data_IF_965825932039
#
_entry.id   IF_965825932039
#
_cell.length_a   1.000
_cell.length_b   1.000
_cell.length_c   1.000
_cell.angle_alpha   90.00
_cell.angle_beta   90.00
_cell.angle_gamma   90.00
#
_symmetry.space_group_name_H-M   'P 1'
#
loop_
_entity.id
_entity.type
_entity.pdbx_description
1 polymer ?
#
# COMPACT_ATOMS: atom_id res chain seq x y z
N UNK A 1 40.97 17.13 -30.72
CA UNK A 1 39.98 17.81 -30.04
C UNK A 1 39.08 16.31 -31.67
N UNK A 2 38.14 16.13 -31.19
CA UNK A 2 37.17 15.79 -29.41
C UNK A 2 37.00 14.00 -29.60
N UNK A 3 36.62 13.65 -28.41
CA UNK A 3 35.89 12.75 -28.02
C UNK A 3 35.47 12.79 -26.88
N UNK A 4 34.43 13.36 -27.03
CA UNK A 4 33.41 13.86 -25.07
C UNK A 4 32.22 12.75 -25.73
N UNK A 5 32.26 11.69 -25.11
CA UNK A 5 30.96 10.63 -24.70
C UNK A 5 30.18 11.76 -24.12
N UNK A 6 29.11 11.85 -24.11
CA UNK A 6 28.20 12.22 -23.77
C UNK A 6 27.75 11.03 -23.02
N UNK A 7 27.62 10.67 -21.80
CA UNK A 7 27.17 9.52 -21.00
C UNK A 7 26.00 10.22 -20.27
N UNK A 8 25.03 9.83 -21.15
CA UNK A 8 23.45 9.82 -21.24
C UNK A 8 23.04 9.50 -20.07
N UNK A 9 23.08 9.81 -18.61
CA UNK A 9 22.46 9.04 -17.46
C UNK A 9 21.02 9.22 -17.87
N UNK A 10 20.90 7.52 -18.22
CA UNK A 10 19.80 7.31 -18.03
C UNK A 10 18.77 6.95 -16.73
N UNK A 11 17.83 8.03 -16.87
CA UNK A 11 17.03 8.46 -15.91
C UNK A 11 16.22 7.01 -15.68
N UNK A 12 16.34 6.64 -14.69
CA UNK A 12 15.49 4.51 -14.61
C UNK A 12 14.31 4.95 -14.45
N UNK A 13 13.32 4.18 -15.62
CA UNK A 13 12.36 4.09 -16.07
C UNK A 13 11.36 3.43 -14.66
N UNK A 14 10.31 4.13 -14.13
CA UNK A 14 9.31 4.52 -13.48
C UNK A 14 8.52 2.80 -12.56
N UNK A 15 9.17 1.95 -13.65
CA UNK A 15 8.85 0.16 -13.04
C UNK A 15 10.13 -0.04 -12.29
N UNK A 16 11.58 0.25 -12.87
CA UNK A 16 12.54 -0.37 -12.19
C UNK A 16 12.98 0.53 -10.25
N UNK A 17 12.02 1.29 -10.33
CA UNK A 17 11.91 2.50 -8.68
C UNK A 17 11.15 1.69 -8.09
N UNK A 18 9.99 1.02 -8.72
CA UNK A 18 8.80 0.22 -8.36
C UNK A 18 9.26 -0.73 -7.74
N UNK A 19 9.97 -1.31 -8.47
CA UNK A 19 10.43 -3.21 -8.24
C UNK A 19 11.47 -2.89 -7.36
N UNK A 20 12.38 -1.85 -7.28
CA UNK A 20 13.42 -1.59 -6.12
C UNK A 20 12.51 -1.29 -5.03
N UNK A 21 11.52 -0.55 -5.04
CA UNK A 21 10.99 0.01 -3.79
C UNK A 21 9.80 -1.17 -3.00
N UNK A 22 9.90 -1.96 -4.07
CA UNK A 22 9.35 -3.66 -3.52
C UNK A 22 10.06 -4.73 -2.94
N UNK A 23 11.15 -4.41 -3.48
CA UNK A 23 12.79 -5.46 -3.19
C UNK A 23 13.32 -4.80 -2.19
N UNK A 24 13.26 -3.62 -1.56
CA UNK A 24 13.81 -2.73 -0.73
C UNK A 24 12.66 -1.81 0.39
N UNK A 25 11.86 -2.55 -0.03
CA UNK A 25 10.62 -1.85 0.88
C UNK A 25 10.25 -2.22 1.98
N UNK A 26 10.13 -2.01 3.31
CA UNK A 26 10.62 -2.28 4.42
C UNK A 26 11.30 -3.20 4.92
N UNK A 27 12.05 -3.44 5.54
CA UNK A 27 12.26 -4.73 6.51
C UNK A 27 11.15 -5.12 7.15
N UNK A 28 10.47 -6.36 6.60
CA UNK A 28 9.36 -7.26 7.24
C UNK A 28 10.15 -7.42 8.78
N UNK A 29 9.68 -6.13 9.70
CA UNK A 29 10.74 -6.93 11.09
C UNK A 29 8.91 -7.15 11.69
N UNK A 30 9.74 -8.56 11.67
CA UNK A 30 9.52 -9.54 12.75
C UNK A 30 7.78 -9.24 13.51
N UNK A 31 6.90 -8.66 12.58
CA UNK A 31 5.29 -8.52 13.11
C UNK A 31 4.77 -10.00 13.71
N UNK A 32 5.09 -10.70 11.99
CA UNK A 32 4.39 -12.23 12.04
C UNK A 32 5.02 -12.75 13.06
N UNK A 33 6.50 -12.71 13.26
CA UNK A 33 7.25 -13.72 14.16
C UNK A 33 6.92 -13.29 15.77
N UNK A 34 6.75 -12.52 16.05
CA UNK A 34 5.94 -11.36 17.03
C UNK A 34 4.86 -12.32 17.94
N UNK A 35 3.60 -12.39 16.64
CA UNK A 35 2.80 -12.77 16.77
C UNK A 35 2.71 -14.05 17.20
N UNK A 36 3.76 -14.94 16.34
CA UNK A 36 3.94 -16.19 16.26
C UNK A 36 4.18 -16.89 17.56
N UNK A 37 5.76 -15.89 17.67
CA UNK A 37 6.05 -16.18 19.25
C UNK A 37 4.64 -15.59 20.57
N UNK A 38 4.27 -14.86 20.57
CA UNK A 38 3.26 -14.49 21.57
C UNK A 38 2.06 -15.50 21.33
N UNK A 39 1.81 -16.20 20.47
CA UNK A 39 1.09 -17.72 20.27
C UNK A 39 1.39 -18.33 20.75
N UNK A 40 3.07 -18.66 21.02
CA UNK A 40 3.87 -20.27 21.39
C UNK A 40 3.40 -20.15 22.93
N UNK A 41 3.95 -18.64 23.37
CA UNK A 41 4.30 -17.98 24.73
C UNK A 41 2.95 -18.36 25.50
N UNK A 42 1.89 -18.08 24.81
CA UNK A 42 0.22 -17.91 25.54
C UNK A 42 0.44 -19.33 25.49
N UNK A 43 0.33 -20.73 24.70
CA UNK A 43 0.14 -21.99 24.93
C UNK A 43 0.91 -22.41 25.42
N UNK A 44 2.14 -22.29 25.81
CA UNK A 44 3.19 -22.84 26.92
C UNK A 44 2.70 -22.34 28.53
N UNK A 45 2.49 -21.34 28.55
CA UNK A 45 2.00 -20.36 29.78
C UNK A 45 0.32 -21.52 30.15
N UNK A 46 -0.39 -21.72 29.39
CA UNK A 46 -1.81 -22.48 29.64
C UNK A 46 -1.05 -24.19 29.79
N UNK A 47 -0.17 -24.63 29.31
CA UNK A 47 0.24 -25.72 29.35
C UNK A 47 1.06 -25.54 31.24
N UNK A 48 1.58 -24.98 31.17
CA UNK A 48 2.03 -24.79 32.44
C UNK A 48 1.18 -24.90 33.84
N UNK A 49 -0.13 -23.71 33.14
CA UNK A 49 -1.05 -23.68 34.41
C UNK A 49 -2.11 -25.00 34.31
N UNK A 50 -2.22 -25.33 33.11
CA UNK A 50 -2.81 -26.82 33.80
C UNK A 50 -2.02 -28.18 34.46
N UNK A 51 -0.59 -27.79 34.15
CA UNK A 51 -0.22 -28.90 34.76
C UNK A 51 0.10 -28.58 36.33
N UNK A 52 -0.07 -27.34 36.44
CA UNK A 52 -0.06 -26.71 37.93
C UNK A 52 -1.13 -27.28 38.62
N UNK A 53 -2.46 -26.77 38.04
CA UNK A 53 -3.65 -27.50 38.27
C UNK A 53 -3.90 -29.12 38.75
N UNK A 54 -3.04 -29.87 38.18
CA UNK A 54 -3.17 -31.08 37.85
C UNK A 54 -2.42 -31.70 39.09
N UNK A 55 -1.17 -31.14 38.99
CA UNK A 55 -0.13 -31.20 40.26
C UNK A 55 -0.96 -31.18 41.90
N UNK A 56 -1.77 -29.61 41.63
CA UNK A 56 -1.88 -29.51 42.99
C UNK A 56 -3.56 -30.93 43.66
N UNK A 57 -4.03 -31.34 42.53
CA UNK A 57 -5.01 -32.50 43.11
C UNK A 57 -4.14 -33.12 43.37
N UNK A 58 -3.30 -33.57 43.63
CA UNK A 58 -1.95 -34.73 44.36
C UNK A 58 -1.38 -34.15 45.16
N UNK A 59 -1.08 -32.98 45.36
CA UNK A 59 -1.02 -32.42 46.72
C UNK A 59 -1.47 -32.19 47.57
N UNK A 60 -1.45 -32.14 49.17
CA UNK A 60 -1.68 -31.22 50.12
C UNK A 60 -1.81 -30.00 50.51
N UNK A 61 -1.50 -29.22 49.30
CA UNK A 61 -1.31 -27.63 48.86
C UNK A 61 -2.57 -26.87 49.25
N UNK A 62 -2.24 -25.97 50.40
CA UNK A 62 -3.68 -25.49 50.76
C UNK A 62 -4.66 -25.01 49.80
N UNK A 63 -5.84 -23.94 49.84
CA UNK A 63 -6.79 -23.22 48.69
C UNK A 63 -5.80 -22.35 48.32
N UNK A 64 -4.66 -21.37 49.16
CA UNK A 64 -3.64 -20.09 48.83
C UNK A 64 -3.05 -20.45 47.76
N UNK A 65 -2.56 -21.49 47.50
CA UNK A 65 -1.84 -21.84 45.68
C UNK A 65 -2.65 -21.50 45.08
N UNK A 66 -3.89 -22.22 45.37
CA UNK A 66 -4.71 -22.21 43.85
C UNK A 66 -5.42 -20.29 43.64
N UNK A 67 -5.31 -19.84 44.52
CA UNK A 67 -5.95 -18.08 44.29
C UNK A 67 -5.03 -17.84 43.70
N UNK A 68 -3.67 -17.48 44.59
CA UNK A 68 -2.57 -17.09 44.04
C UNK A 68 -2.13 -17.45 42.20
N UNK A 69 -2.16 -18.51 41.61
CA UNK A 69 -2.19 -18.65 40.38
C UNK A 69 -3.34 -18.43 39.23
N UNK A 70 -4.48 -17.91 40.25
CA UNK A 70 -5.82 -17.99 39.42
C UNK A 70 -5.64 -16.19 39.21
N UNK A 71 -4.98 -15.37 40.21
CA UNK A 71 -4.71 -14.20 40.16
C UNK A 71 -3.41 -13.81 39.21
N UNK A 72 -2.86 -14.79 38.98
CA UNK A 72 -1.33 -14.60 37.95
C UNK A 72 -2.18 -14.52 36.73
N UNK A 73 -2.96 -15.84 36.24
CA UNK A 73 -3.47 -16.05 35.22
C UNK A 73 -4.19 -14.83 34.32
N UNK A 74 -5.69 -14.57 35.44
CA UNK A 74 -6.03 -13.21 34.95
C UNK A 74 -5.30 -12.19 34.52
N UNK A 75 -4.47 -11.58 35.49
CA UNK A 75 -3.06 -10.92 35.12
C UNK A 75 -2.57 -10.92 33.85
N UNK A 76 -2.20 -12.16 33.19
CA UNK A 76 -1.29 -12.46 32.09
C UNK A 76 -2.36 -12.52 31.23
N UNK A 77 -3.49 -12.58 30.63
CA UNK A 77 -4.58 -12.86 30.06
C UNK A 77 -5.34 -11.03 29.67
N UNK A 78 -5.40 -10.50 30.86
CA UNK A 78 -5.53 -8.81 30.48
C UNK A 78 -4.65 -8.29 30.03
N UNK A 79 -3.29 -8.60 30.41
CA UNK A 79 -2.01 -8.34 30.15
C UNK A 79 -2.14 -8.13 27.92
N UNK A 80 -1.70 -9.89 27.96
CA UNK A 80 -1.75 -9.67 26.45
C UNK A 80 -3.16 -9.56 25.99
N UNK A 81 -4.23 -9.50 26.22
CA UNK A 81 -5.60 -8.57 25.80
C UNK A 81 -5.03 -6.82 25.42
N UNK A 82 -4.55 -6.39 26.63
CA UNK A 82 -4.01 -5.30 26.05
C UNK A 82 -3.21 -4.75 24.94
N UNK A 83 -2.36 -5.89 24.82
CA UNK A 83 -1.24 -5.60 23.89
C UNK A 83 -1.42 -6.09 22.82
N UNK A 84 -2.75 -7.00 22.07
CA UNK A 84 -3.51 -7.18 21.29
C UNK A 84 -4.19 -5.92 20.79
N UNK A 85 -4.62 -5.38 21.73
CA UNK A 85 -5.49 -4.01 21.61
C UNK A 85 -4.66 -2.93 21.09
N UNK A 86 -3.63 -2.49 21.93
CA UNK A 86 -2.71 -1.79 20.85
C UNK A 86 -2.44 -2.12 20.00
N UNK A 87 -1.61 -2.97 19.52
CA UNK A 87 -1.33 -3.53 18.33
C UNK A 87 -2.11 -3.58 17.07
N UNK A 88 -3.50 -3.87 17.50
CA UNK A 88 -4.60 -3.60 16.17
C UNK A 88 -4.95 -2.13 16.34
N UNK A 89 -4.58 -1.49 17.25
CA UNK A 89 -4.72 -0.10 16.65
C UNK A 89 -3.85 0.44 15.65
N UNK A 90 -2.86 0.19 16.33
CA UNK A 90 -1.62 0.66 15.42
C UNK A 90 -1.77 0.02 13.82
N UNK A 91 -2.04 -1.24 13.15
CA UNK A 91 -2.57 -1.99 12.30
C UNK A 91 -2.93 -0.96 11.08
N UNK A 92 -4.70 -0.88 12.09
CA UNK A 92 -5.39 0.01 10.85
C UNK A 92 -5.06 1.22 10.69
N UNK A 93 -4.35 2.32 11.76
CA UNK A 93 -3.95 3.49 11.04
C UNK A 93 -2.85 3.70 10.12
N UNK A 94 -2.06 2.70 10.14
CA UNK A 94 -0.71 2.48 9.33
C UNK A 94 -1.22 2.16 8.13
N UNK A 95 -2.35 0.80 7.59
CA UNK A 95 -2.76 0.73 6.82
C UNK A 95 -3.70 1.69 6.04
N UNK A 96 -4.38 2.47 6.83
CA UNK A 96 -4.93 3.87 6.33
C UNK A 96 -4.41 4.86 5.69
N UNK A 97 -3.21 5.00 6.29
CA UNK A 97 -1.77 6.30 6.13
C UNK A 97 -1.60 5.37 4.66
N UNK A 98 -0.96 4.01 4.41
CA UNK A 98 -0.66 3.55 3.38
C UNK A 98 -1.62 3.48 2.28
N UNK A 99 -2.75 3.38 2.32
CA UNK A 99 -3.78 3.48 1.45
C UNK A 99 -4.16 5.00 1.10
N UNK A 100 -4.21 5.90 1.77
CA UNK A 100 -4.27 6.99 1.30
C UNK A 100 -2.64 7.76 0.18
N UNK A 101 -2.06 7.15 0.58
CA UNK A 101 -0.67 7.77 -0.29
C UNK A 101 -0.53 7.09 -1.31
N UNK A 102 -0.81 5.62 -1.06
CA UNK A 102 -1.14 5.08 -2.65
C UNK A 102 -2.40 5.55 -3.48
N UNK A 103 -3.23 6.10 -2.92
CA UNK A 103 -4.73 6.79 -3.71
C UNK A 103 -3.98 8.17 -4.08
N UNK A 104 -3.35 8.81 -4.10
CA UNK A 104 -2.87 10.22 -4.10
C UNK A 104 -1.77 10.24 -4.81
N UNK A 105 -0.56 8.91 -4.75
CA UNK A 105 0.22 9.14 -5.65
C UNK A 105 -0.62 7.84 -7.41
N UNK A 106 -1.11 7.32 -7.09
CA UNK A 106 -2.19 7.16 -8.16
C UNK A 106 -2.92 8.23 -8.96
N UNK A 107 -3.30 9.07 -8.09
CA UNK A 107 -3.85 10.39 -9.08
C UNK A 107 -2.87 11.15 -9.53
N UNK A 108 -1.66 11.61 -9.21
CA UNK A 108 -0.95 11.81 -9.92
C UNK A 108 -0.19 11.51 -10.79
N UNK A 109 0.21 9.80 -10.82
CA UNK A 109 0.20 9.25 -11.95
C UNK A 109 -0.70 9.23 -13.55
N UNK A 110 -2.07 9.57 -12.89
CA UNK A 110 -2.55 9.11 -13.61
C UNK A 110 -2.68 11.24 -14.40
N UNK A 111 -2.69 11.92 -13.69
CA UNK A 111 -2.58 12.99 -14.10
C UNK A 111 -1.69 13.44 -15.01
N UNK A 112 -0.72 12.86 -14.47
CA UNK A 112 0.79 13.06 -15.28
C UNK A 112 0.44 12.14 -16.76
N UNK A 113 -0.10 10.86 -16.35
CA UNK A 113 -0.03 10.18 -17.79
C UNK A 113 -1.29 10.52 -18.48
N UNK A 114 -2.28 11.76 -18.47
CA UNK A 114 -3.42 12.14 -19.44
C UNK A 114 -2.90 13.36 -20.26
N UNK A 115 -1.49 13.60 -20.20
CA UNK A 115 -1.21 14.75 -20.96
C UNK A 115 -0.08 14.01 -21.80
N UNK A 116 0.14 14.10 -23.16
CA UNK A 116 1.06 14.38 -24.10
C UNK A 116 2.66 14.94 -23.99
N UNK A 117 3.64 14.06 -23.45
CA UNK A 117 4.75 14.68 -23.29
C UNK A 117 5.73 16.16 -24.13
N UNK A 118 5.12 15.00 -25.38
CA UNK A 118 5.72 16.72 -26.85
C UNK A 118 4.79 18.07 -26.59
N UNK A 119 3.80 17.78 -26.42
CA UNK A 119 2.76 18.95 -26.74
C UNK A 119 1.73 19.28 -25.01
N UNK A 120 2.46 18.61 -24.14
CA UNK A 120 1.81 18.95 -23.09
C UNK A 120 -0.07 18.80 -23.01
N UNK A 121 -0.71 18.93 -24.42
CA UNK A 121 -1.83 18.85 -24.33
C UNK A 121 -2.09 17.41 -24.01
N UNK A 122 -3.93 17.25 -23.42
CA UNK A 122 -4.29 15.75 -23.33
C UNK A 122 -4.23 15.20 -24.12
N UNK A 123 -3.32 14.07 -24.01
CA UNK A 123 -3.53 12.29 -25.00
C UNK A 123 -4.63 12.37 -25.57
N UNK A 124 -4.69 10.95 -26.51
CA UNK A 124 -5.70 10.14 -27.26
C UNK A 124 -6.63 9.75 -26.17
N UNK A 125 -6.02 9.25 -25.08
CA UNK A 125 -6.70 8.17 -23.91
C UNK A 125 -7.64 9.24 -23.30
N UNK A 126 -6.84 9.97 -22.66
CA UNK A 126 -8.14 10.84 -22.28
C UNK A 126 -8.90 12.01 -22.84
N UNK A 127 -8.62 11.84 -24.06
CA UNK A 127 -9.48 12.30 -25.12
C UNK A 127 -10.58 11.36 -25.27
N UNK A 128 -10.98 10.07 -25.62
CA UNK A 128 -11.93 9.30 -25.47
C UNK A 128 -12.19 9.30 -24.17
N UNK A 129 -11.87 8.91 -23.11
CA UNK A 129 -12.83 8.55 -21.61
C UNK A 129 -13.55 10.72 -21.66
N UNK A 130 -13.26 11.14 -21.40
CA UNK A 130 -14.04 12.53 -21.51
C UNK A 130 -15.02 12.53 -22.64
N UNK A 131 -14.70 12.34 -23.74
CA UNK A 131 -15.71 12.13 -24.77
C UNK A 131 -17.11 11.07 -24.56
N UNK A 132 -16.55 9.39 -23.97
CA UNK A 132 -18.14 8.53 -23.29
C UNK A 132 -18.85 9.56 -22.53
N UNK A 133 -18.04 9.94 -21.53
CA UNK A 133 -18.48 11.02 -20.22
C UNK A 133 -20.03 11.87 -20.99
N UNK A 134 -18.95 12.58 -21.50
CA UNK A 134 -19.67 14.03 -22.29
C UNK A 134 -21.22 13.40 -22.87
N UNK A 135 -20.81 12.22 -24.19
CA UNK A 135 -22.00 11.43 -24.87
C UNK A 135 -22.72 11.50 -23.45
N UNK A 136 -22.68 10.40 -22.70
CA UNK A 136 -23.33 10.03 -21.86
C UNK A 136 -24.38 11.00 -20.84
N UNK A 137 -23.23 12.50 -20.66
CA UNK A 137 -24.29 13.83 -20.58
C UNK A 137 -25.04 14.49 -21.28
N UNK A 138 -24.80 14.45 -22.50
CA UNK A 138 -25.85 15.00 -23.47
C UNK A 138 -26.94 13.80 -24.25
N UNK A 139 -26.79 12.53 -23.56
CA UNK A 139 -28.10 11.89 -24.07
C UNK A 139 -28.82 12.24 -22.95
N UNK A 140 -28.33 12.08 -21.29
CA UNK A 140 -29.64 12.26 -20.50
C UNK A 140 -29.71 13.71 -20.66
N UNK A 141 -29.07 15.05 -20.79
CA UNK A 141 -29.74 16.00 -20.89
C UNK A 141 -30.25 16.41 -22.22
N UNK A 142 -30.31 15.43 -23.43
CA UNK A 142 -30.99 16.03 -24.71
C UNK A 142 -29.96 17.04 -25.12
N UNK A 143 -28.85 17.21 -24.91
CA UNK A 143 -28.38 18.72 -25.48
C UNK A 143 -27.15 18.31 -26.53
N UNK A 144 -27.28 18.98 -27.98
CA UNK A 144 -26.35 18.95 -29.00
C UNK A 144 -25.00 18.40 -28.23
N UNK A 145 -23.95 18.02 -29.35
CA UNK A 145 -22.51 17.74 -28.66
C UNK A 145 -21.62 17.68 -30.11
N UNK A 146 -20.75 19.20 -29.92
CA UNK A 146 -20.14 18.54 -31.16
C UNK A 146 -18.44 18.43 -30.69
N UNK A 147 -17.87 18.17 -31.65
CA UNK A 147 -16.48 17.55 -31.65
C UNK A 147 -15.72 18.06 -32.78
N UNK A 148 -14.27 19.15 -32.75
CA UNK A 148 -13.58 19.91 -33.35
C UNK A 148 -12.61 18.42 -33.55
N UNK A 149 -11.74 18.36 -35.24
CA UNK A 149 -10.64 17.75 -35.15
C UNK A 149 -9.65 18.75 -35.82
N UNK A 150 -8.39 18.79 -35.25
CA UNK A 150 -7.80 19.90 -36.25
C UNK A 150 -6.37 18.96 -36.61
N UNK A 151 -5.80 19.51 -37.65
CA UNK A 151 -4.82 18.74 -38.59
C UNK A 151 -3.67 19.66 -38.81
N UNK A 152 -2.53 19.67 -38.85
CA UNK A 152 -1.58 20.65 -39.06
C UNK A 152 -1.09 20.34 -40.76
N UNK A 153 -1.58 21.07 -41.58
CA UNK A 153 -1.47 20.87 -43.05
C UNK A 153 -0.04 20.81 -43.09
N UNK A 154 1.10 20.09 -43.92
CA UNK A 154 2.24 19.30 -44.52
C UNK A 154 3.41 19.62 -43.45
N UNK A 155 3.05 19.35 -42.69
CA UNK A 155 3.73 19.31 -41.00
C UNK A 155 5.08 18.18 -41.20
N UNK A 156 5.04 17.52 -42.43
CA UNK A 156 6.09 16.33 -42.65
C UNK A 156 7.15 17.12 -43.72
N UNK A 157 6.57 18.34 -44.59
CA UNK A 157 7.67 19.19 -45.14
C UNK A 157 8.50 19.93 -44.28
N UNK A 158 7.90 20.92 -43.23
CA UNK A 158 8.65 21.34 -42.29
C UNK A 158 9.28 20.66 -41.37
N UNK A 159 9.21 19.08 -41.09
CA UNK A 159 9.47 18.39 -40.03
C UNK A 159 11.56 17.98 -40.95
N UNK A 160 10.63 17.50 -42.38
CA UNK A 160 11.92 17.15 -43.72
C UNK A 160 12.98 18.59 -43.77
N UNK A 161 12.58 19.86 -43.55
CA UNK A 161 13.37 21.17 -43.62
C UNK A 161 14.27 21.33 -42.51
N UNK A 162 13.81 21.38 -41.12
CA UNK A 162 13.88 21.66 -39.66
C UNK A 162 14.16 20.54 -39.24
N UNK A 163 14.67 19.42 -39.22
CA UNK A 163 14.72 18.45 -38.54
C UNK A 163 13.40 17.99 -37.57
N UNK A 164 13.63 16.75 -36.95
CA UNK A 164 12.85 16.39 -35.81
C UNK A 164 12.69 16.77 -34.84
#
# INVERSE_FOLDING_TARGET
MQDTQQETASVPSAGIIARRAERDGAPATDLGRLRWALRIAGATFALIGGVTISLAHVSDLGWEFHAINGLIFVGVMLMAYALAAISRKSHVQLERRYRARLFIRNLELQDMAMRDDLTQLFNRRYFFERLRRELDRARSLQSPLAILVLDVDRLKSVNDTYGH
#
